data_IF_733333143607
#
_entry.id   IF_733333143607
#
_cell.length_a   1.000
_cell.length_b   1.000
_cell.length_c   1.000
_cell.angle_alpha   90.00
_cell.angle_beta   90.00
_cell.angle_gamma   90.00
#
_symmetry.space_group_name_H-M   'P 1'
#
loop_
_entity.id
_entity.type
_entity.pdbx_description
1 polymer ?
#
# COMPACT_ATOMS: atom_id res chain seq x y z
N UNK A 1 -13.50 -0.93 10.34
CA UNK A 1 -12.58 -2.18 10.71
C UNK A 1 -11.10 -1.61 11.04
N UNK A 2 -10.81 -1.78 12.63
CA UNK A 2 -9.60 -1.31 12.67
C UNK A 2 -8.50 -2.18 12.21
N UNK A 3 -7.09 -1.64 12.06
CA UNK A 3 -5.88 -2.49 11.46
C UNK A 3 -4.65 -2.21 12.48
N UNK A 4 -5.11 -1.41 13.56
CA UNK A 4 -4.13 -1.61 14.98
C UNK A 4 -3.01 -2.50 15.10
N UNK A 5 -2.17 -1.82 14.87
CA UNK A 5 -1.00 -3.20 15.67
C UNK A 5 -0.49 -4.03 14.04
N UNK A 6 -1.21 -4.00 13.08
CA UNK A 6 -1.23 -4.54 11.99
C UNK A 6 -0.09 -4.29 11.19
N UNK A 7 1.64 -5.59 10.72
CA UNK A 7 2.38 -5.01 9.56
C UNK A 7 1.79 -5.55 8.38
N UNK A 8 1.68 -5.11 7.19
CA UNK A 8 1.08 -5.44 6.21
C UNK A 8 2.46 -5.02 5.07
N UNK A 9 2.11 -5.58 4.11
CA UNK A 9 3.05 -5.38 2.42
C UNK A 9 2.07 -5.18 1.57
N UNK A 10 2.39 -4.06 1.13
CA UNK A 10 1.79 -3.08 -0.22
C UNK A 10 2.45 -3.32 -1.60
N UNK A 11 1.91 -4.24 -2.01
CA UNK A 11 2.76 -5.14 -3.27
C UNK A 11 2.30 -4.69 -4.23
N UNK A 12 2.83 -3.09 -5.66
CA UNK A 12 2.64 -2.36 -6.53
C UNK A 12 3.48 -2.96 -7.68
N UNK A 13 2.74 -3.40 -8.52
CA UNK A 13 2.92 -3.81 -10.15
C UNK A 13 2.66 -2.28 -11.07
N UNK A 14 3.15 -3.18 -12.57
CA UNK A 14 2.62 -2.07 -13.64
C UNK A 14 1.40 -2.53 -13.98
N UNK A 15 1.18 -1.04 -13.72
CA UNK A 15 -0.72 -1.31 -14.54
C UNK A 15 -1.00 0.48 -14.52
N UNK A 16 -1.64 0.95 -15.31
CA UNK A 16 -2.11 2.25 -15.17
C UNK A 16 -2.97 2.97 -13.76
N UNK A 17 -3.44 2.04 -13.00
CA UNK A 17 -3.03 2.11 -11.43
C UNK A 17 -3.07 2.02 -10.98
N UNK A 18 -1.00 2.09 -10.99
CA UNK A 18 -0.40 1.76 -10.02
C UNK A 18 -0.13 3.30 -9.39
N UNK A 19 0.03 4.62 -9.84
CA UNK A 19 -0.08 5.73 -9.19
C UNK A 19 -1.13 5.91 -8.22
N UNK A 20 -2.15 5.32 -8.46
CA UNK A 20 -3.55 5.19 -7.17
C UNK A 20 -2.85 4.26 -6.10
N UNK A 21 -2.20 3.68 -6.11
CA UNK A 21 -1.38 2.93 -4.62
C UNK A 21 -1.66 3.60 -3.43
N UNK A 22 -0.87 5.01 -3.58
CA UNK A 22 -0.59 5.98 -2.84
C UNK A 22 -2.06 6.16 -1.78
N UNK A 23 -3.27 6.01 -2.40
CA UNK A 23 -4.69 6.10 -1.68
C UNK A 23 -4.60 4.86 -0.61
N UNK A 24 -4.60 3.68 -1.26
CA UNK A 24 -4.48 2.58 -0.18
C UNK A 24 -3.52 2.41 0.48
N UNK A 25 -2.17 2.99 0.81
CA UNK A 25 -1.72 3.41 1.89
C UNK A 25 -1.84 4.25 2.62
N UNK A 26 -2.47 5.32 2.41
CA UNK A 26 -3.15 6.50 2.95
C UNK A 26 -3.98 5.85 4.10
N UNK A 27 -4.91 5.14 3.04
CA UNK A 27 -6.05 4.36 4.27
C UNK A 27 -5.84 3.54 4.65
N UNK A 28 -4.86 2.66 4.60
CA UNK A 28 -4.42 1.37 5.40
C UNK A 28 -3.53 1.84 6.70
N UNK A 29 -3.09 3.36 6.63
CA UNK A 29 -2.61 3.81 7.43
C UNK A 29 -3.54 4.93 8.54
N UNK A 30 -4.37 4.83 7.55
CA UNK A 30 -5.54 5.79 8.85
C UNK A 30 -6.24 4.66 9.63
N UNK A 31 -6.29 3.63 9.35
CA UNK A 31 -6.66 2.34 9.43
C UNK A 31 -5.69 1.67 10.98
N UNK A 32 -4.68 2.51 11.14
CA UNK A 32 -3.56 1.97 12.28
C UNK A 32 -2.36 0.94 11.57
N UNK A 33 -2.75 0.50 10.18
CA UNK A 33 -1.27 -0.42 10.25
C UNK A 33 -0.10 0.03 9.71
N UNK A 34 0.77 -0.27 10.01
CA UNK A 34 2.07 -0.30 9.50
C UNK A 34 2.53 -0.99 8.11
N UNK A 35 2.98 -0.29 7.21
CA UNK A 35 2.75 -0.59 5.73
C UNK A 35 4.50 -0.48 5.08
N UNK A 36 4.70 -1.97 4.57
CA UNK A 36 5.87 -1.35 3.58
C UNK A 36 5.38 -1.87 2.65
N UNK A 37 5.85 -0.85 1.36
CA UNK A 37 5.32 -0.56 0.32
C UNK A 37 6.67 -1.46 -0.74
N UNK A 38 6.53 -2.50 -1.31
CA UNK A 38 7.35 -3.06 -2.43
C UNK A 38 6.61 -2.62 -3.92
N UNK A 39 7.80 -2.37 -5.00
CA UNK A 39 7.73 -1.87 -6.31
C UNK A 39 8.35 -2.86 -7.36
N UNK A 40 7.62 -3.63 -8.10
CA UNK A 40 8.42 -4.22 -9.27
C UNK A 40 8.47 -2.92 -9.76
N UNK A 41 9.60 -3.20 -11.20
CA UNK A 41 10.65 -2.93 -12.07
C UNK A 41 9.46 -1.75 -12.74
N UNK A 42 7.92 -2.19 -13.37
CA UNK A 42 7.14 -1.95 -14.03
C UNK A 42 6.52 -0.89 -13.53
N UNK A 43 6.52 -0.59 -11.86
CA UNK A 43 5.68 -0.31 -11.55
C UNK A 43 6.50 1.05 -10.50
N UNK A 44 7.63 0.54 -10.73
CA UNK A 44 8.62 2.17 -10.17
C UNK A 44 8.73 3.46 -10.82
#
# INVERSE_FOLDING_TARGET
MSLDGRELILGVTGSIAAYKAVYLLRELGRLGAGVTVCLSEHAR
#
